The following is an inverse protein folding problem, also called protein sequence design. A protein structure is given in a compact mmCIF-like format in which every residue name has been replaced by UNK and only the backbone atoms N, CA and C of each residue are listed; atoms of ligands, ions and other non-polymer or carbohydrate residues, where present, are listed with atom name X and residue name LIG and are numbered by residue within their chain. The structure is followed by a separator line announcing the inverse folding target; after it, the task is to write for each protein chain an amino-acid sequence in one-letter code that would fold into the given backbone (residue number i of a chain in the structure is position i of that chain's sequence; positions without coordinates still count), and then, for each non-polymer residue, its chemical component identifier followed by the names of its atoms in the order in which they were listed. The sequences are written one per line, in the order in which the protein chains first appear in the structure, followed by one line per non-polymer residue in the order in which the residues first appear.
data_IF_947297091170
#
_entry.id   IF_947297091170
#
_cell.length_a   1.000
_cell.length_b   1.000
_cell.length_c   1.000
_cell.angle_alpha   90.00
_cell.angle_beta   90.00
_cell.angle_gamma   90.00
#
_symmetry.space_group_name_H-M   'P 1'
#
loop_
_entity.id
_entity.type
_entity.pdbx_description
1 polymer ?
#
# COMPACT_ATOMS: atom_id res chain seq x y z
N UNK A 1 22.52 38.44 -4.61
CA UNK A 1 22.23 37.66 -3.85
C UNK A 1 21.52 36.31 -4.35
N UNK A 2 22.44 35.04 -4.46
CA UNK A 2 21.83 34.17 -5.09
C UNK A 2 21.32 33.23 -3.98
N UNK A 3 20.56 33.09 -3.39
CA UNK A 3 19.57 31.82 -2.36
C UNK A 3 19.78 30.59 -2.96
N UNK A 4 20.96 29.53 -2.97
CA UNK A 4 20.67 28.38 -3.89
C UNK A 4 20.80 27.73 -2.45
N UNK A 5 19.53 27.05 -2.01
CA UNK A 5 19.22 26.23 -1.01
C UNK A 5 19.21 24.76 -2.06
N UNK A 6 20.44 24.23 -1.84
CA UNK A 6 20.00 22.76 -2.15
C UNK A 6 19.63 22.11 -1.37
N UNK A 7 18.39 21.34 -1.47
CA UNK A 7 18.04 20.39 -0.91
C UNK A 7 18.90 19.03 -0.26
N UNK A 8 19.24 18.81 0.56
CA UNK A 8 19.78 17.85 1.04
C UNK A 8 19.24 16.46 -0.28
N UNK A 9 20.43 15.75 -0.67
CA UNK A 9 20.31 14.65 -1.46
C UNK A 9 19.45 13.52 -0.75
N UNK A 10 19.24 13.18 0.26
CA UNK A 10 18.18 11.88 0.79
C UNK A 10 16.91 13.07 0.50
N UNK A 11 16.54 14.31 0.62
CA UNK A 11 15.56 14.58 0.24
C UNK A 11 14.90 14.63 -1.15
N UNK A 12 15.66 14.47 -2.22
CA UNK A 12 15.80 14.28 -3.68
C UNK A 12 15.60 12.98 -3.71
N UNK A 13 16.34 12.29 -3.20
CA UNK A 13 15.91 10.61 -3.38
C UNK A 13 14.79 10.08 -2.79
N UNK A 14 14.38 10.72 -1.56
CA UNK A 14 12.90 10.24 -0.86
C UNK A 14 11.38 10.89 -1.85
N UNK A 15 11.89 12.28 -2.30
CA UNK A 15 11.03 12.50 -3.36
C UNK A 15 11.26 11.63 -4.96
N UNK A 16 11.84 11.18 -5.48
CA UNK A 16 11.75 10.16 -6.17
C UNK A 16 11.08 9.04 -6.14
N UNK A 17 11.51 8.19 -4.95
CA UNK A 17 11.07 6.99 -4.65
C UNK A 17 9.76 6.88 -4.68
N UNK A 18 9.07 8.06 -3.75
CA UNK A 18 7.53 8.46 -3.72
C UNK A 18 7.10 8.63 -4.91
N UNK A 19 7.77 9.50 -5.90
CA UNK A 19 7.32 9.90 -6.83
C UNK A 19 7.35 8.64 -8.06
N UNK A 20 8.12 6.99 -8.24
CA UNK A 20 8.25 6.28 -9.12
C UNK A 20 7.18 5.17 -8.47
N UNK A 21 6.91 5.37 -6.73
CA UNK A 21 5.55 4.40 -6.30
C UNK A 21 4.28 4.60 -6.90
N UNK A 22 3.75 6.35 -7.05
CA UNK A 22 2.62 7.05 -7.40
C UNK A 22 2.77 6.69 -9.21
N UNK A 23 4.09 6.64 -9.44
CA UNK A 23 4.09 6.45 -11.66
C UNK A 23 3.16 4.89 -11.08
N UNK A 24 3.83 4.08 -9.87
CA UNK A 24 3.55 2.42 -10.66
C UNK A 24 2.48 2.77 -10.23
N UNK A 25 1.50 3.42 -9.45
CA UNK A 25 0.14 3.13 -8.45
C UNK A 25 -0.48 3.46 -9.69
N UNK A 26 -0.47 4.74 -10.62
CA UNK A 26 -0.87 5.21 -11.63
C UNK A 26 -1.21 4.34 -12.90
N UNK A 27 0.18 3.52 -12.99
CA UNK A 27 -0.08 2.10 -14.18
C UNK A 27 -0.67 1.36 -13.70
N UNK A 28 -0.89 0.36 -12.44
CA UNK A 28 -1.44 -0.26 -11.78
C UNK A 28 -3.08 -0.01 -12.25
N UNK A 29 -3.37 1.25 -11.57
CA UNK A 29 -4.78 1.49 -12.32
C UNK A 29 -4.72 1.11 -13.81
N UNK A 30 -4.32 1.82 -14.62
CA UNK A 30 -4.32 1.69 -15.95
C UNK A 30 -4.69 0.26 -16.79
N UNK A 31 -3.57 -0.05 -15.69
CA UNK A 31 -3.98 -1.86 -15.93
C UNK A 31 -5.59 -2.84 -15.66
N UNK A 32 -6.06 -2.11 -14.61
CA UNK A 32 -7.14 -2.41 -14.05
C UNK A 32 -8.13 -1.71 -15.04
N UNK A 33 -8.19 -0.62 -15.49
CA UNK A 33 -8.99 -0.48 -16.29
C UNK A 33 -9.50 -1.37 -17.95
N UNK A 34 -7.94 -1.99 -17.84
CA UNK A 34 -8.37 -3.20 -19.07
C UNK A 34 -8.74 -4.67 -18.29
N UNK A 35 -8.63 -5.12 -16.98
CA UNK A 35 -9.30 -6.29 -16.30
C UNK A 35 -10.11 -6.45 -15.86
N UNK A 36 -10.93 -5.45 -15.22
CA UNK A 36 -12.21 -5.09 -14.47
C UNK A 36 -13.31 -4.34 -15.08
N UNK A 37 -14.20 -4.21 -14.57
CA UNK A 37 -15.03 -3.41 -14.49
C UNK A 37 -15.65 -2.70 -13.26
N UNK A 38 -15.90 -1.26 -13.49
CA UNK A 38 -16.05 -0.86 -11.94
C UNK A 38 -17.49 -0.56 -11.73
N UNK A 39 -18.11 -0.83 -10.86
CA UNK A 39 -19.65 -0.45 -10.39
C UNK A 39 -19.12 0.75 -9.45
N UNK A 40 -19.70 2.13 -9.37
CA UNK A 40 -19.51 3.15 -8.27
C UNK A 40 -21.04 3.26 -7.78
N UNK A 41 -21.00 3.62 -6.56
CA UNK A 41 -22.18 3.59 -5.90
C UNK A 41 -22.48 4.78 -5.33
N UNK A 42 -23.06 5.73 -6.08
CA UNK A 42 -23.42 6.85 -6.11
C UNK A 42 -24.52 6.75 -4.90
N UNK A 43 -25.13 7.93 -4.01
CA UNK A 43 -26.93 8.17 -2.95
C UNK A 43 -27.41 8.59 -4.53
N UNK A 44 -26.70 8.85 -6.13
CA UNK A 44 -27.72 8.88 -6.86
C UNK A 44 -27.85 7.53 -7.48
N UNK A 45 -29.27 7.11 -7.55
CA UNK A 45 -29.61 5.95 -8.38
C UNK A 45 -28.65 5.32 -9.80
N UNK A 46 -27.39 5.45 -9.95
CA UNK A 46 -26.76 4.94 -11.02
C UNK A 46 -25.78 4.25 -10.71
N UNK A 47 -25.76 3.14 -10.72
CA UNK A 47 -24.94 1.84 -10.86
C UNK A 47 -24.45 1.91 -12.16
N UNK A 48 -23.61 2.32 -12.38
CA UNK A 48 -23.14 2.23 -13.95
C UNK A 48 -22.03 1.87 -14.25
N UNK A 49 -20.97 1.64 -15.71
CA UNK A 49 -19.84 1.30 -15.43
C UNK A 49 -19.12 2.63 -15.39
N UNK A 50 -18.34 3.15 -15.04
CA UNK A 50 -17.85 4.17 -14.88
C UNK A 50 -16.55 4.10 -14.91
N UNK A 51 -15.90 5.45 -16.12
CA UNK A 51 -14.41 6.13 -16.16
C UNK A 51 -13.46 5.72 -15.29
N UNK A 52 -12.50 4.92 -15.14
CA UNK A 52 -11.65 5.06 -14.27
C UNK A 52 -11.11 6.18 -13.95
N UNK A 53 -10.95 6.82 -14.78
CA UNK A 53 -10.20 8.21 -14.98
C UNK A 53 -10.88 9.74 -14.23
N UNK A 54 -12.42 9.60 -14.53
CA UNK A 54 -13.09 10.56 -14.04
C UNK A 54 -13.31 11.11 -12.35
N UNK A 55 -12.90 10.08 -11.54
CA UNK A 55 -12.97 10.49 -10.09
C UNK A 55 -12.29 9.20 -9.36
N UNK A 56 -11.41 10.12 -8.35
CA UNK A 56 -10.13 8.77 -8.36
C UNK A 56 -9.61 9.29 -6.94
N UNK A 57 -9.78 9.14 -5.05
CA UNK A 57 -10.66 7.95 -4.65
C UNK A 57 -11.98 8.23 -5.36
N UNK A 58 -13.16 6.74 -4.99
CA UNK A 58 -14.26 7.08 -5.03
C UNK A 58 -14.97 5.58 -4.48
N UNK A 59 -15.99 4.91 -4.33
CA UNK A 59 -16.73 3.78 -3.49
C UNK A 59 -16.95 3.29 -4.28
N UNK A 60 -16.41 1.91 -4.83
CA UNK A 60 -17.09 1.01 -5.54
C UNK A 60 -16.68 -0.86 -5.43
N UNK A 61 -17.38 -1.06 -6.43
CA UNK A 61 -17.23 -2.81 -6.61
C UNK A 61 -16.78 -2.98 -7.66
N UNK A 62 -15.38 -3.96 -7.56
CA UNK A 62 -14.85 -4.02 -9.24
C UNK A 62 -15.26 -5.78 -9.56
N UNK A 63 -14.99 -5.78 -10.42
CA UNK A 63 -15.69 -7.18 -11.24
C UNK A 63 -14.36 -7.36 -12.15
N UNK A 64 -13.73 -9.28 -12.31
CA UNK A 64 -13.30 -9.36 -13.48
C UNK A 64 -13.38 -9.03 -14.74
N UNK A 65 -13.07 -8.63 -15.78
CA UNK A 65 -13.67 -8.91 -17.63
C UNK A 65 -12.80 -10.04 -17.93
N UNK A 66 -12.05 -10.28 -17.32
CA UNK A 66 -10.98 -11.32 -18.63
C UNK A 66 -10.75 -12.73 -17.32
N UNK A 67 -10.54 -13.64 -17.68
CA UNK A 67 -10.18 -14.77 -17.24
C UNK A 67 -8.58 -14.98 -17.65
N UNK A 68 -8.28 -14.95 -16.48
CA UNK A 68 -6.65 -15.38 -15.95
C UNK A 68 -5.81 -14.12 -16.47
N UNK A 69 -5.74 -12.63 -15.66
CA UNK A 69 -5.23 -11.96 -16.38
C UNK A 69 -3.60 -12.26 -16.18
N UNK A 70 -2.88 -11.34 -17.07
CA UNK A 70 -1.33 -11.55 -17.08
C UNK A 70 -0.65 -10.81 -15.33
N UNK A 71 -1.78 -9.70 -15.25
CA UNK A 71 -1.50 -8.92 -14.33
C UNK A 71 -1.81 -9.77 -12.89
N UNK A 72 -1.41 -11.20 -11.99
CA UNK A 72 -2.16 -11.61 -11.04
C UNK A 72 -2.51 -11.11 -9.87
N UNK A 73 -1.35 -9.90 -9.65
CA UNK A 73 -1.07 -9.38 -8.74
C UNK A 73 -2.37 -8.31 -8.10
N UNK A 74 -2.66 -8.20 -9.35
CA UNK A 74 -4.14 -6.72 -9.50
C UNK A 74 -5.29 -7.59 -9.70
N UNK A 75 -5.85 -9.42 -9.24
CA UNK A 75 -6.72 -9.92 -9.85
C UNK A 75 -7.97 -9.22 -8.87
N UNK A 76 -8.91 -9.36 -9.08
CA UNK A 76 -9.95 -9.03 -8.09
C UNK A 76 -9.75 -9.69 -6.87
N UNK A 77 -10.05 -9.25 -5.44
CA UNK A 77 -10.08 -10.53 -4.53
C UNK A 77 -11.79 -10.72 -3.91
N UNK A 78 -12.07 -11.52 -3.35
CA UNK A 78 -13.31 -11.62 -2.78
C UNK A 78 -14.20 -10.44 -2.61
N UNK A 79 -13.60 -10.21 -1.19
CA UNK A 79 -14.22 -8.16 -0.60
C UNK A 79 -13.86 -7.35 -1.64
N UNK A 80 -13.35 -7.09 -2.60
CA UNK A 80 -13.64 -6.53 -3.68
C UNK A 80 -14.80 -6.51 -4.42
N UNK A 81 -15.10 -7.83 -4.95
CA UNK A 81 -15.99 -8.15 -5.97
C UNK A 81 -17.62 -8.27 -5.11
N UNK A 82 -17.63 -8.02 -3.59
CA UNK A 82 -18.66 -8.06 -2.72
C UNK A 82 -18.85 -6.88 -1.52
N UNK A 83 -17.57 -6.33 -1.50
CA UNK A 83 -17.51 -5.22 -0.55
C UNK A 83 -17.44 -4.32 -1.33
N UNK A 84 -18.08 -2.89 -1.10
CA UNK A 84 -18.12 -1.44 -1.36
C UNK A 84 -16.68 -1.06 -0.74
N UNK A 85 -15.65 -0.75 -1.31
CA UNK A 85 -14.58 -0.10 -1.12
C UNK A 85 -13.76 0.86 -1.30
N UNK A 86 -12.99 1.75 -0.66
CA UNK A 86 -12.08 2.97 -1.68
C UNK A 86 -11.50 2.01 -2.86
N UNK A 87 -11.62 2.98 -4.16
CA UNK A 87 -10.99 2.24 -4.97
C UNK A 87 -9.77 2.45 -5.21
N UNK A 88 -8.81 3.43 -4.67
CA UNK A 88 -7.24 3.60 -4.31
C UNK A 88 -6.49 2.29 -3.92
N UNK A 89 -7.47 1.44 -2.73
CA UNK A 89 -7.34 -0.19 -2.52
C UNK A 89 -6.32 -0.74 -3.29
N UNK A 90 -7.63 -0.73 -4.37
CA UNK A 90 -7.30 -1.66 -5.91
C UNK A 90 -6.24 -1.55 -6.43
N UNK A 91 -4.95 -0.50 -6.91
CA UNK A 91 -4.13 -0.56 -7.64
C UNK A 91 -3.10 -0.67 -6.16
N UNK A 92 -2.84 -1.38 -5.47
CA UNK A 92 -1.82 -2.14 -4.62
C UNK A 92 -1.99 -3.80 -5.00
N UNK A 93 -0.39 -4.20 -5.56
CA UNK A 93 -0.52 -5.63 -5.90
C UNK A 93 -0.11 -6.56 -5.17
N UNK A 94 -0.56 -6.45 -4.01
CA UNK A 94 -1.37 -7.27 -2.82
C UNK A 94 -2.36 -7.63 -2.57
N UNK A 95 -2.79 -8.94 -2.89
CA UNK A 95 -4.11 -9.12 -2.55
C UNK A 95 -4.67 -9.57 -0.78
N UNK A 96 -3.31 -9.81 -0.13
CA UNK A 96 -3.60 -10.07 1.19
C UNK A 96 -3.63 -8.56 1.90
N UNK A 97 -3.02 -7.59 1.44
CA UNK A 97 -2.99 -6.70 1.69
C UNK A 97 -4.53 -5.56 1.10
N UNK A 98 -4.96 -5.61 0.53
CA UNK A 98 -6.23 -5.28 -0.07
C UNK A 98 -7.34 -5.71 0.79
N UNK A 99 -7.19 -7.47 0.85
CA UNK A 99 -7.88 -7.69 1.65
C UNK A 99 -8.07 -7.10 3.44
N UNK A 100 -6.78 -7.16 4.03
CA UNK A 100 -7.33 -6.24 5.21
C UNK A 100 -7.55 -4.78 5.68
N UNK A 101 -7.21 -4.13 4.34
CA UNK A 101 -7.60 -2.54 4.13
C UNK A 101 -9.38 -2.40 3.70
N UNK A 102 -9.71 -3.73 3.16
CA UNK A 102 -11.22 -3.28 2.77
C UNK A 102 -11.81 -3.81 3.89
N UNK A 103 -11.17 -4.68 5.01
CA UNK A 103 -11.77 -5.55 6.44
C UNK A 103 -12.14 -4.44 7.19
N UNK A 104 -10.45 -3.54 7.18
CA UNK A 104 -10.49 -2.59 8.47
C UNK A 104 -11.05 -0.93 7.99
N UNK A 105 -11.52 -1.26 7.18
CA UNK A 105 -11.66 0.30 5.83
C UNK A 105 -12.18 1.82 6.68
N UNK A 106 -12.91 1.55 7.78
CA UNK A 106 -13.67 2.21 8.76
C UNK A 106 -12.54 2.74 10.23
N UNK A 107 -11.75 1.79 10.05
CA UNK A 107 -10.35 1.86 10.89
C UNK A 107 -9.41 2.66 11.21
N UNK A 108 -9.36 3.12 9.94
CA UNK A 108 -7.65 3.57 9.60
C UNK A 108 -7.85 4.73 8.54
N UNK A 109 -6.70 5.71 8.94
CA UNK A 109 -7.31 7.25 8.34
C UNK A 109 -6.22 6.88 6.85
N UNK A 110 -7.08 6.29 5.47
CA UNK A 110 -6.50 6.22 4.18
C UNK A 110 -5.75 7.45 3.70
N UNK A 111 -5.78 8.80 3.99
CA UNK A 111 -5.11 9.89 3.98
C UNK A 111 -3.95 9.92 4.63
N UNK A 112 -3.50 9.05 5.68
CA UNK A 112 -2.27 8.71 6.54
C UNK A 112 -1.56 7.54 5.65
N UNK A 113 -1.85 6.55 5.12
CA UNK A 113 -1.17 5.47 4.38
C UNK A 113 -1.02 6.10 3.18
N UNK A 114 -1.80 6.73 2.35
CA UNK A 114 -1.37 7.04 1.01
C UNK A 114 -0.43 8.06 1.15
N UNK A 115 -0.32 9.33 2.38
CA UNK A 115 0.54 9.98 2.22
C UNK A 115 1.76 9.30 2.22
N UNK A 116 1.92 8.18 3.46
CA UNK A 116 3.24 7.46 3.40
C UNK A 116 3.66 6.83 2.13
N UNK A 117 2.55 6.38 1.24
CA UNK A 117 3.03 5.57 -0.04
C UNK A 117 3.66 7.03 -1.10
N UNK A 118 3.28 7.99 -1.29
CA UNK A 118 3.49 9.08 -2.33
C UNK A 118 3.98 10.54 -2.04
N UNK A 119 3.67 10.66 -0.50
CA UNK A 119 4.12 12.29 0.06
C UNK A 119 2.96 12.94 -0.61
N UNK A 120 3.29 14.34 -0.81
CA UNK A 120 1.97 15.55 -1.54
C UNK A 120 1.69 15.16 -3.19
N UNK A 121 2.41 14.04 -3.41
CA UNK A 121 2.18 14.40 -4.87
C UNK A 121 0.98 14.44 -5.62
N UNK A 122 -0.04 14.36 -4.59
CA UNK A 122 -1.30 14.06 -4.71
C UNK A 122 -2.37 15.01 -3.63
N UNK A 123 -3.70 15.25 -4.05
CA UNK A 123 -4.42 15.81 -2.95
C UNK A 123 -4.99 15.33 -2.09
N UNK A 124 -4.35 15.16 -1.06
CA UNK A 124 -4.79 14.06 -0.16
C UNK A 124 -6.32 14.31 0.68
N UNK A 125 -6.48 15.35 0.37
CA UNK A 125 -7.95 16.00 1.22
C UNK A 125 -8.91 14.89 -0.01
N UNK A 126 -8.88 14.42 -0.98
CA UNK A 126 -9.74 13.67 -1.22
C UNK A 126 -9.66 12.21 -1.25
N UNK A 127 -8.90 11.67 0.30
CA UNK A 127 -8.98 10.25 0.51
C UNK A 127 -9.98 10.59 1.98
N UNK A 128 -10.51 9.82 2.56
CA UNK A 128 -10.95 9.81 3.63
C UNK A 128 -10.46 9.54 5.03
N UNK A 129 -9.85 10.75 5.74
CA UNK A 129 -9.53 11.06 6.58
C UNK A 129 -10.07 11.15 8.26
N UNK A 130 -9.90 10.46 9.19
CA UNK A 130 -10.50 10.34 10.38
C UNK A 130 -9.29 11.21 11.44
N UNK A 131 -10.82 12.12 12.02
CA UNK A 131 -9.62 13.17 13.28
C UNK A 131 -8.76 11.59 13.98
N UNK A 132 -7.88 12.09 14.87
CA UNK A 132 -6.78 11.54 15.40
C UNK A 132 -7.56 10.69 17.05
N UNK A 133 -8.75 11.84 17.59
CA UNK A 133 -8.98 11.37 18.83
C UNK A 133 -9.95 9.79 18.34
N UNK A 134 -10.36 9.85 17.02
CA UNK A 134 -11.29 8.45 16.22
C UNK A 134 -10.36 7.79 15.64
N UNK A 135 -9.10 7.93 15.61
CA UNK A 135 -8.18 6.71 15.15
C UNK A 135 -8.00 5.77 15.70
N UNK A 136 -9.08 4.61 15.34
CA UNK A 136 -9.26 3.27 16.62
C UNK A 136 -8.11 2.59 15.07
N UNK A 137 -7.04 2.36 15.32
CA UNK A 137 -6.07 1.66 14.89
C UNK A 137 -6.42 0.07 15.40
N UNK A 138 -6.92 -0.66 14.32
CA UNK A 138 -7.11 -2.09 14.47
C UNK A 138 -6.47 -2.92 15.57
N UNK A 139 -7.06 -2.78 16.69
CA UNK A 139 -5.88 -3.15 17.81
C UNK A 139 -5.80 -4.48 17.89
N UNK A 140 -5.72 -5.46 17.02
CA UNK A 140 -5.64 -6.93 16.99
C UNK A 140 -5.08 -7.55 15.97
N UNK A 141 -4.71 -7.32 14.92
CA UNK A 141 -4.14 -7.57 13.58
C UNK A 141 -2.41 -7.42 13.38
N UNK A 142 -2.07 -7.00 14.47
CA UNK A 142 -0.56 -6.22 14.16
C UNK A 142 0.10 -6.61 15.55
N UNK A 143 0.21 -7.42 16.75
CA UNK A 143 0.93 -7.32 17.94
C UNK A 143 2.71 -7.69 17.27
N UNK A 144 3.01 -6.11 17.51
CA UNK A 144 4.72 -6.27 17.57
C UNK A 144 5.37 -6.54 16.18
N UNK A 145 5.50 -6.29 15.36
CA UNK A 145 6.62 -6.87 14.54
C UNK A 145 7.68 -6.31 15.05
N UNK A 146 8.61 -7.82 15.79
CA UNK A 146 10.35 -7.51 15.86
C UNK A 146 11.15 -7.60 14.81
N UNK A 147 11.16 -6.05 14.26
CA UNK A 147 12.03 -5.71 13.38
C UNK A 147 13.59 -6.55 13.63
N UNK A 148 14.19 -7.08 13.88
CA UNK A 148 15.46 -8.08 14.65
C UNK A 148 16.35 -7.21 13.57
N UNK A 149 16.91 -6.56 13.67
CA UNK A 149 17.73 -5.74 13.49
C UNK A 149 19.47 -6.46 13.82
N UNK A 150 20.68 -6.57 13.05
CA UNK A 150 21.45 -6.89 13.12
C UNK A 150 22.25 -6.19 13.97
N UNK A 151 23.45 -5.79 15.38
CA UNK A 151 23.74 -4.49 15.97
C UNK A 151 24.94 -3.80 15.21
N UNK A 152 24.86 -3.77 14.31
CA UNK A 152 25.67 -3.40 13.65
C UNK A 152 26.28 -1.98 12.09
N UNK A 153 24.65 -1.84 12.26
CA UNK A 153 25.15 -0.09 11.01
C UNK A 153 24.65 1.19 11.76
N UNK A 154 25.00 1.82 11.05
CA UNK A 154 24.83 3.61 10.78
C UNK A 154 23.50 3.51 10.30
N UNK A 155 23.02 4.35 11.04
CA UNK A 155 21.36 4.71 10.38
C UNK A 155 21.34 5.42 9.25
N UNK A 156 21.69 4.10 7.68
CA UNK A 156 21.72 4.46 6.66
C UNK A 156 20.51 4.50 6.37
N UNK A 157 19.01 4.56 6.83
CA UNK A 157 17.76 4.12 6.30
C UNK A 157 16.86 5.15 5.94
N UNK A 158 16.25 5.27 5.27
CA UNK A 158 15.14 6.08 5.07
C UNK A 158 14.32 5.57 6.14
N UNK A 159 13.87 6.70 7.18
CA UNK A 159 13.19 6.91 8.56
C UNK A 159 11.66 6.72 7.96
N UNK A 160 11.24 7.20 6.69
CA UNK A 160 10.08 7.78 6.85
C UNK A 160 9.57 5.78 6.39
N UNK A 161 8.04 5.91 6.98
CA UNK A 161 7.08 4.79 6.27
C UNK A 161 6.71 4.89 4.50
N UNK A 162 7.10 3.89 3.63
CA UNK A 162 6.69 3.94 2.71
C UNK A 162 6.92 2.38 1.85
N UNK A 163 6.79 2.23 0.61
CA UNK A 163 7.27 1.51 -0.18
C UNK A 163 8.07 2.10 -1.09
N UNK A 164 9.26 1.01 -1.62
CA UNK A 164 9.92 1.25 -2.80
C UNK A 164 9.41 0.53 -4.06
N UNK A 165 10.04 1.16 -5.19
CA UNK A 165 9.10 0.30 -6.20
C UNK A 165 10.40 -0.10 -6.99
N UNK A 166 10.89 -1.01 -7.48
CA UNK A 166 12.21 -1.63 -8.11
C UNK A 166 12.20 -1.51 -9.96
N UNK A 167 10.64 -2.20 -10.08
CA UNK A 167 10.70 -2.66 -11.25
C UNK A 167 9.07 -2.72 -11.68
N UNK A 168 8.47 -3.39 -12.51
CA UNK A 168 6.97 -3.33 -12.84
C UNK A 168 6.27 -3.43 -11.69
N UNK A 169 5.08 -2.39 -11.78
CA UNK A 169 4.29 -2.08 -10.64
C UNK A 169 3.44 -3.52 -10.20
N UNK A 170 2.72 -3.89 -11.30
CA UNK A 170 1.97 -4.87 -11.18
C UNK A 170 3.04 -6.17 -10.72
N UNK A 171 4.07 -6.16 -10.60
CA UNK A 171 4.66 -7.65 -10.08
C UNK A 171 4.78 -7.72 -8.39
N UNK A 172 4.55 -8.13 -7.55
CA UNK A 172 4.60 -7.81 -6.17
C UNK A 172 6.57 -8.03 -5.90
N UNK A 173 7.14 -9.23 -6.66
CA UNK A 173 8.46 -8.83 -6.71
C UNK A 173 9.18 -7.92 -7.18
N UNK A 174 8.17 -6.61 -7.24
CA UNK A 174 8.99 -5.12 -7.71
C UNK A 174 8.97 -4.22 -6.47
N UNK A 175 8.32 -5.10 -5.58
CA UNK A 175 8.08 -4.09 -4.65
C UNK A 175 8.72 -4.14 -2.91
N UNK A 176 9.10 -3.57 -2.61
CA UNK A 176 9.83 -3.41 -0.75
C UNK A 176 9.37 -2.42 -0.12
N UNK A 177 9.09 -3.36 1.04
CA UNK A 177 8.59 -1.61 2.34
C UNK A 177 9.80 -1.63 3.39
N UNK A 178 9.85 -0.43 3.79
CA UNK A 178 10.32 0.06 4.87
C UNK A 178 10.33 -0.42 5.90
N UNK A 179 10.78 -0.36 6.80
CA UNK A 179 10.97 -1.49 7.98
C UNK A 179 9.92 -0.40 9.12
N UNK A 180 9.76 1.03 8.96
CA UNK A 180 8.85 1.81 9.35
C UNK A 180 7.87 1.66 8.60
N UNK A 181 6.91 1.47 7.69
CA UNK A 181 6.13 1.20 7.03
C UNK A 181 4.98 -0.46 7.27
N UNK A 182 6.41 -1.38 7.63
CA UNK A 182 5.54 -2.82 8.20
C UNK A 182 5.42 -2.07 9.55
N UNK A 183 5.84 -1.79 10.31
CA UNK A 183 5.68 -0.80 11.73
C UNK A 183 4.20 -0.29 12.10
N UNK A 184 4.13 0.47 11.13
CA UNK A 184 3.06 0.89 11.41
C UNK A 184 1.82 0.50 10.65
N UNK A 185 1.82 -0.32 9.65
CA UNK A 185 1.24 -0.80 8.89
C UNK A 185 1.35 -2.08 8.97
N UNK A 186 1.50 -2.95 9.98
CA UNK A 186 1.31 -4.10 10.03
C UNK A 186 0.20 -4.77 10.21
N UNK A 187 -0.58 -4.16 10.69
CA UNK A 187 -2.06 -5.07 10.71
C UNK A 187 -2.31 -4.89 8.67
N UNK A 188 -2.31 -4.11 7.75
CA UNK A 188 -2.52 -4.47 6.55
C UNK A 188 -1.87 -5.18 5.85
N UNK A 189 -0.79 -5.62 6.61
CA UNK A 189 0.57 -6.42 5.23
C UNK A 189 0.55 -8.07 6.27
N UNK A 190 -0.51 -7.78 7.66
CA UNK A 190 -0.75 -9.36 8.00
C UNK A 190 -1.04 -10.33 7.31
N UNK A 191 -0.33 -11.25 6.69
CA UNK A 191 -0.69 -12.56 6.00
C UNK A 191 0.14 -12.66 4.84
N UNK A 192 0.50 -11.10 4.16
CA UNK A 192 1.44 -10.61 2.95
C UNK A 192 2.86 -11.23 2.99
N UNK A 193 2.55 -12.58 2.90
CA UNK A 193 4.02 -13.33 2.13
C UNK A 193 4.42 -12.53 1.39
N UNK A 194 4.20 -12.67 0.13
CA UNK A 194 4.63 -11.66 -1.08
C UNK A 194 5.55 -10.55 -0.95
N UNK A 195 5.20 -9.53 0.01
CA UNK A 195 5.68 -8.53 0.08
C UNK A 195 6.87 -8.64 1.26
N UNK A 196 6.78 -9.42 1.86
CA UNK A 196 7.69 -9.75 3.24
C UNK A 196 8.99 -10.49 2.13
N UNK A 197 8.43 -11.64 1.40
CA UNK A 197 9.43 -12.41 0.12
C UNK A 197 10.03 -11.43 -0.51
N UNK A 198 9.74 -10.34 -1.36
CA UNK A 198 10.06 -9.59 -2.14
C UNK A 198 10.85 -8.37 -1.24
N UNK A 199 10.84 -7.72 0.06
CA UNK A 199 11.34 -6.64 0.84
C UNK A 199 12.83 -7.76 1.27
N UNK A 200 12.68 -8.80 1.60
CA UNK A 200 13.79 -9.62 1.84
C UNK A 200 14.74 -9.99 0.74
N UNK A 201 13.71 -10.03 -0.37
CA UNK A 201 14.77 -10.35 -1.48
C UNK A 201 15.75 -9.24 -1.83
N UNK A 202 15.30 -7.98 -1.84
CA UNK A 202 15.55 -6.61 -2.16
C UNK A 202 16.97 -5.97 -0.72
N UNK A 203 16.40 -6.88 0.41
CA UNK A 203 17.66 -6.12 1.05
C UNK A 203 18.35 -6.80 1.07
N UNK A 204 18.40 -8.44 1.07
CA UNK A 204 19.28 -9.58 0.78
C UNK A 204 20.50 -8.98 -0.36
N UNK A 205 20.15 -8.36 -1.34
CA UNK A 205 20.94 -7.88 -2.58
C UNK A 205 21.34 -6.46 -1.67
N UNK A 206 21.40 -5.72 -0.76
CA UNK A 206 22.30 -4.56 -0.19
C UNK A 206 22.81 -5.05 0.56
N UNK A 207 22.94 -6.53 1.15
CA UNK A 207 23.77 -7.09 2.32
C UNK A 207 22.50 -6.71 3.60
N UNK A 208 21.66 -6.44 3.40
CA UNK A 208 20.82 -5.84 4.92
C UNK A 208 20.36 -7.61 5.22
N UNK A 209 19.75 -7.23 6.45
CA UNK A 209 19.20 -8.34 7.06
C UNK A 209 17.83 -8.54 6.81
N UNK A 210 17.40 -9.80 7.12
CA UNK A 210 16.00 -10.20 6.45
C UNK A 210 15.02 -9.64 7.83
N UNK A 211 14.02 -9.00 7.16
CA UNK A 211 12.65 -9.05 8.40
C UNK A 211 11.81 -9.95 8.72
N UNK A 212 11.20 -10.31 9.82
CA UNK A 212 10.47 -11.35 9.82
C UNK A 212 9.47 -10.49 10.94
N UNK A 213 7.79 -10.72 10.01
CA UNK A 213 6.64 -10.88 10.62
C UNK A 213 6.53 -11.91 11.74
N UNK A 214 6.40 -11.44 12.95
CA UNK A 214 5.83 -12.58 13.69
C UNK A 214 4.42 -11.90 14.01
N UNK A 215 3.51 -13.31 14.07
CA UNK A 215 2.31 -12.94 14.82
C UNK A 215 2.18 -13.64 16.41
N UNK A 216 1.99 -12.41 17.60
CA UNK A 216 2.54 -13.08 18.92
C UNK A 216 0.70 -14.21 19.12
N UNK A 217 0.65 -15.17 18.38
CA UNK A 217 -0.12 -16.20 18.40
C UNK A 217 0.26 -17.46 18.75
N UNK A 218 1.10 -17.48 18.19
CA UNK A 218 2.18 -18.48 18.44
C UNK A 218 3.05 -18.78 19.69
N UNK A 219 2.60 -18.09 20.69
CA UNK A 219 3.49 -17.94 22.12
C UNK A 219 2.08 -18.98 22.85
N UNK A 220 0.79 -19.27 22.16
CA UNK A 220 0.22 -19.58 23.53
C UNK A 220 -0.58 -21.10 23.61
N UNK A 221 0.12 -21.90 24.40
CA UNK A 221 -0.39 -23.10 24.20
C UNK A 221 0.66 -24.09 25.70
N UNK A 222 -0.01 -24.75 26.48
CA UNK A 222 -0.89 -25.61 26.55
C UNK A 222 -2.20 -24.91 27.06
#
# INVERSE_FOLDING_TARGET
MTTTFPLPLDHTLLHLVKYNVFRGLVENKMILDRLTMQYQITNKIRTGPFSYFASFPNSSVILPVVPNPSARSLTPTASQMTMVHSSWINVLPFPAMRENMIKWESDFDHSELVKDLVGNLINLKLFPSVPPSSSRRPAHAGRQIVLQEGDDGEPTAITEPGLILWGEPYRAESWEATPEFLQKWAWAVAGSRELIDSTNYWRSRRGENPLRLVSVDDGASP
#
